data_IF_172497511071
#
_entry.id   IF_172497511071
#
_cell.length_a   1.000
_cell.length_b   1.000
_cell.length_c   1.000
_cell.angle_alpha   90.00
_cell.angle_beta   90.00
_cell.angle_gamma   90.00
#
_symmetry.space_group_name_H-M   'P 1'
#
loop_
_entity.id
_entity.type
_entity.pdbx_description
1 polymer ?
#
# COMPACT_ATOMS: atom_id res chain seq x y z
N UNK A 1 -53.91 25.06 -6.20
CA UNK A 1 -53.19 24.93 -5.10
C UNK A 1 -53.61 23.47 -3.94
N UNK A 2 -54.91 24.15 -3.36
CA UNK A 2 -55.26 22.90 -2.12
C UNK A 2 -55.39 21.78 -2.91
N UNK A 3 -55.54 21.20 -4.54
CA UNK A 3 -55.59 19.85 -5.23
C UNK A 3 -54.23 19.42 -4.99
N UNK A 4 -52.78 20.15 -5.14
CA UNK A 4 -51.63 19.43 -5.49
C UNK A 4 -51.05 18.84 -3.62
N UNK A 5 -51.47 19.76 -2.83
CA UNK A 5 -51.21 19.16 -1.25
C UNK A 5 -51.90 17.92 -0.77
N UNK A 6 -53.29 17.90 -1.11
CA UNK A 6 -54.03 16.68 -1.05
C UNK A 6 -53.45 15.21 -1.71
N UNK A 7 -53.38 16.05 -2.94
CA UNK A 7 -52.62 14.39 -4.03
C UNK A 7 -51.22 14.17 -3.19
N UNK A 8 -50.43 14.98 -2.60
CA UNK A 8 -48.98 14.37 -1.81
C UNK A 8 -49.20 13.85 -0.98
N UNK A 9 -50.07 14.06 0.04
CA UNK A 9 -50.57 13.54 1.06
C UNK A 9 -51.30 11.75 1.23
N UNK A 10 -51.63 11.75 -0.31
CA UNK A 10 -52.65 10.51 -0.88
C UNK A 10 -51.44 9.60 -0.74
N UNK A 11 -50.28 9.96 -1.64
CA UNK A 11 -49.28 9.55 -2.27
C UNK A 11 -48.44 8.92 -0.77
N UNK A 12 -48.14 9.86 0.05
CA UNK A 12 -47.07 9.44 1.38
C UNK A 12 -47.97 8.64 2.66
N UNK A 13 -49.50 8.54 2.38
CA UNK A 13 -49.92 7.32 3.10
C UNK A 13 -50.47 6.09 2.36
N UNK A 14 -50.40 5.96 1.08
CA UNK A 14 -50.14 5.06 0.20
C UNK A 14 -48.99 4.17 0.74
N UNK A 15 -47.60 4.70 0.34
CA UNK A 15 -46.22 4.35 0.52
C UNK A 15 -46.27 3.73 2.07
N UNK A 16 -46.50 4.45 2.95
CA UNK A 16 -46.37 4.31 4.61
C UNK A 16 -47.38 2.90 4.98
N UNK A 17 -48.67 2.47 4.06
CA UNK A 17 -49.47 1.42 3.95
C UNK A 17 -49.06 0.46 2.96
N UNK A 18 -48.39 0.82 2.11
CA UNK A 18 -47.66 -0.57 1.50
C UNK A 18 -46.42 -0.95 2.54
N UNK A 19 -45.35 -0.26 2.96
CA UNK A 19 -44.37 -1.00 4.15
C UNK A 19 -44.94 -1.85 4.78
N UNK A 20 -45.69 -1.03 5.63
CA UNK A 20 -46.72 -1.87 6.83
C UNK A 20 -47.11 -3.57 6.26
N UNK A 21 -48.06 -3.30 5.10
CA UNK A 21 -48.35 -4.56 4.58
C UNK A 21 -47.13 -5.55 4.72
N UNK A 22 -46.03 -5.17 4.03
CA UNK A 22 -45.03 -6.24 3.64
C UNK A 22 -44.42 -6.42 4.94
N UNK A 23 -44.12 -5.88 6.24
CA UNK A 23 -43.41 -6.33 6.94
C UNK A 23 -44.39 -7.60 7.90
N UNK A 24 -45.68 -7.55 7.54
CA UNK A 24 -46.64 -8.37 8.44
C UNK A 24 -46.80 -9.58 7.41
N UNK A 25 -46.29 -9.83 6.27
CA UNK A 25 -46.41 -10.70 5.14
C UNK A 25 -45.37 -11.52 5.39
N UNK A 26 -44.24 -11.79 6.23
CA UNK A 26 -42.81 -12.17 6.37
C UNK A 26 -42.54 -13.10 7.84
N UNK A 27 -43.88 -13.83 8.11
CA UNK A 27 -43.63 -14.91 9.01
C UNK A 27 -43.37 -15.77 7.91
N UNK A 28 -42.27 -16.39 7.90
CA UNK A 28 -42.10 -18.03 7.73
C UNK A 28 -42.41 -19.07 8.70
N UNK A 29 -42.78 -20.09 8.49
CA UNK A 29 -43.51 -21.60 8.74
C UNK A 29 -42.57 -22.16 9.74
N UNK A 30 -42.71 -22.50 11.11
CA UNK A 30 -42.38 -23.35 11.39
C UNK A 30 -41.79 -24.67 11.12
N UNK A 31 -40.89 -25.31 10.44
CA UNK A 31 -40.60 -26.14 10.22
C UNK A 31 -39.27 -26.87 9.29
N UNK A 32 -38.28 -27.03 10.39
CA UNK A 32 -36.87 -27.39 10.43
C UNK A 32 -35.74 -27.46 11.36
N UNK A 33 -36.22 -27.77 12.21
CA UNK A 33 -35.91 -28.31 13.34
C UNK A 33 -35.56 -29.52 13.59
N UNK A 34 -34.42 -30.43 12.62
CA UNK A 34 -34.02 -31.93 12.85
C UNK A 34 -33.16 -32.12 11.64
N UNK A 35 -31.47 -32.22 11.84
CA UNK A 35 -30.57 -32.85 11.83
C UNK A 35 -29.48 -32.27 11.33
N UNK A 36 -28.64 -32.17 13.01
CA UNK A 36 -27.76 -32.22 13.33
C UNK A 36 -26.93 -33.30 14.66
N UNK A 37 -27.20 -34.24 14.17
CA UNK A 37 -26.62 -35.31 15.26
C UNK A 37 -25.61 -35.93 14.83
N UNK A 38 -24.37 -35.75 15.45
CA UNK A 38 -22.84 -36.77 15.31
C UNK A 38 -21.47 -36.74 14.02
N UNK A 39 -20.64 -35.88 13.87
CA UNK A 39 -19.77 -36.58 13.73
C UNK A 39 -18.28 -36.37 14.76
N UNK A 40 -17.74 -37.44 15.25
CA UNK A 40 -16.97 -37.90 15.97
C UNK A 40 -15.32 -37.53 15.89
N UNK A 41 -14.75 -36.43 16.64
CA UNK A 41 -13.12 -36.63 16.95
C UNK A 41 -12.53 -37.46 16.01
N UNK A 42 -11.61 -36.79 14.81
CA UNK A 42 -10.26 -37.51 14.73
C UNK A 42 -9.14 -35.95 14.83
N UNK A 43 -8.53 -35.82 15.69
CA UNK A 43 -7.12 -35.44 15.63
C UNK A 43 -5.82 -35.76 15.13
N UNK A 44 -5.76 -35.62 13.46
CA UNK A 44 -4.46 -36.66 13.60
C UNK A 44 -3.53 -35.02 14.33
N UNK A 45 -2.34 -36.05 14.85
CA UNK A 45 -1.29 -35.25 15.26
C UNK A 45 -0.52 -34.32 13.77
N UNK A 46 -0.34 -33.05 14.16
CA UNK A 46 0.15 -31.90 13.34
C UNK A 46 1.82 -32.24 12.96
N UNK A 47 1.93 -32.70 12.14
CA UNK A 47 3.60 -32.93 11.88
C UNK A 47 3.90 -31.55 11.54
N UNK A 48 5.32 -31.28 12.46
CA UNK A 48 5.59 -29.66 12.67
C UNK A 48 7.00 -29.98 11.19
N UNK A 49 6.47 -28.96 10.40
CA UNK A 49 7.59 -28.57 9.24
C UNK A 49 8.70 -28.16 9.40
N UNK A 50 9.65 -29.25 9.80
CA UNK A 50 11.12 -29.30 10.09
C UNK A 50 12.08 -28.16 9.40
N UNK A 51 11.25 -28.22 7.94
CA UNK A 51 12.14 -27.79 7.06
C UNK A 51 12.25 -26.14 6.80
N UNK A 52 12.03 -25.45 7.69
CA UNK A 52 12.26 -24.39 7.60
C UNK A 52 13.60 -23.40 8.30
N UNK A 53 13.32 -24.19 9.70
CA UNK A 53 14.46 -23.97 10.93
C UNK A 53 16.08 -24.22 10.65
N UNK A 54 15.96 -24.59 9.08
CA UNK A 54 17.59 -24.61 9.35
C UNK A 54 18.76 -24.27 8.58
N UNK A 55 18.24 -23.19 8.50
CA UNK A 55 19.29 -22.05 7.70
C UNK A 55 19.04 -20.77 8.36
N UNK A 56 18.87 -20.71 9.49
CA UNK A 56 19.06 -19.43 10.20
C UNK A 56 20.32 -19.26 10.94
N UNK A 57 21.75 -19.91 10.32
CA UNK A 57 23.07 -19.28 10.85
C UNK A 57 22.96 -17.41 9.97
N UNK A 58 22.36 -17.02 10.66
CA UNK A 58 22.54 -15.66 10.50
C UNK A 58 23.70 -14.50 10.06
N UNK A 59 23.94 -14.99 8.88
CA UNK A 59 25.21 -14.03 8.15
C UNK A 59 24.32 -12.86 8.32
N UNK A 60 24.86 -11.65 9.39
CA UNK A 60 24.64 -10.40 9.73
C UNK A 60 25.13 -10.04 8.02
N UNK A 61 23.93 -9.82 7.00
CA UNK A 61 24.61 -9.46 5.68
C UNK A 61 24.09 -7.82 5.81
N UNK A 62 25.22 -7.25 5.28
CA UNK A 62 25.66 -5.37 5.39
C UNK A 62 24.35 -5.10 4.12
N UNK A 63 23.61 -4.72 3.60
CA UNK A 63 23.26 -4.85 2.16
C UNK A 63 24.01 -3.31 1.71
N UNK A 64 24.54 -2.32 1.89
CA UNK A 64 25.69 -1.67 1.46
C UNK A 64 27.34 -1.70 1.81
N UNK A 65 27.26 -3.25 1.83
CA UNK A 65 28.82 -3.63 1.43
C UNK A 65 28.80 -3.78 -0.15
N UNK A 66 30.16 -3.46 -0.83
CA UNK A 66 30.38 -2.84 -1.88
C UNK A 66 30.77 -4.83 -2.11
N UNK A 67 30.35 -5.10 -3.65
CA UNK A 67 30.46 -6.36 -4.13
C UNK A 67 31.95 -6.00 -5.32
N UNK A 68 32.96 -6.76 -4.80
CA UNK A 68 34.17 -6.42 -5.72
C UNK A 68 34.75 -7.62 -6.49
N UNK A 69 33.84 -8.65 -6.43
CA UNK A 69 33.71 -9.88 -7.27
C UNK A 69 33.92 -9.88 -8.52
N UNK A 70 33.98 -10.73 -9.91
CA UNK A 70 33.85 -10.88 -11.25
C UNK A 70 32.14 -10.33 -11.41
N UNK A 71 31.73 -9.10 -12.25
CA UNK A 71 30.52 -9.23 -12.95
C UNK A 71 29.99 -10.12 -13.66
N UNK A 72 30.14 -11.29 -13.61
CA UNK A 72 29.53 -12.98 -13.92
C UNK A 72 28.44 -13.14 -13.47
N UNK A 73 27.34 -14.05 -13.89
CA UNK A 73 26.39 -14.64 -13.45
C UNK A 73 26.19 -15.54 -12.27
N UNK A 74 27.16 -16.43 -12.11
CA UNK A 74 27.57 -17.64 -11.58
C UNK A 74 28.25 -16.67 -10.09
N UNK A 75 29.28 -15.35 -9.80
CA UNK A 75 29.58 -14.86 -8.65
C UNK A 75 28.12 -14.11 -8.48
N UNK A 76 27.83 -13.34 -9.04
CA UNK A 76 26.40 -12.49 -8.23
C UNK A 76 25.44 -13.67 -8.02
N UNK A 77 25.11 -14.92 -8.17
CA UNK A 77 24.14 -15.57 -7.74
C UNK A 77 24.45 -16.25 -6.34
N UNK A 78 25.89 -16.51 -6.43
CA UNK A 78 26.84 -17.28 -5.29
C UNK A 78 26.75 -16.25 -4.22
N UNK A 79 27.10 -15.10 -4.34
CA UNK A 79 27.19 -13.88 -3.86
C UNK A 79 25.81 -13.42 -3.28
N UNK A 80 24.76 -13.19 -3.53
CA UNK A 80 23.24 -12.73 -3.49
C UNK A 80 22.27 -13.99 -3.14
N UNK A 81 22.86 -15.27 -2.67
CA UNK A 81 22.10 -16.51 -3.16
C UNK A 81 21.18 -16.20 -2.05
N UNK A 82 20.80 -15.51 -0.95
CA UNK A 82 20.18 -15.17 -0.18
C UNK A 82 18.67 -14.74 -0.51
N UNK A 83 18.47 -14.18 -1.63
CA UNK A 83 17.34 -13.99 -2.24
C UNK A 83 17.08 -15.69 -3.06
N UNK A 84 15.69 -15.66 -2.31
CA UNK A 84 15.28 -17.54 -2.71
C UNK A 84 15.02 -16.97 -4.28
N UNK A 85 15.52 -18.16 -5.24
CA UNK A 85 14.69 -18.45 -6.54
C UNK A 85 12.91 -18.45 -6.11
N UNK A 86 12.50 -17.55 -6.78
CA UNK A 86 11.00 -17.91 -6.94
C UNK A 86 10.48 -18.71 -8.03
N UNK A 87 9.86 -19.97 -8.31
CA UNK A 87 9.55 -20.67 -9.44
C UNK A 87 8.83 -19.99 -9.58
N UNK A 88 7.82 -19.30 -9.55
CA UNK A 88 6.87 -18.99 -10.72
C UNK A 88 7.55 -17.75 -11.17
N UNK A 89 8.25 -16.90 -10.61
CA UNK A 89 8.90 -15.79 -11.28
C UNK A 89 10.00 -16.72 -12.36
N UNK A 90 10.53 -17.15 -11.74
CA UNK A 90 11.62 -17.76 -12.78
C UNK A 90 11.13 -19.13 -13.43
N UNK A 91 10.19 -19.75 -13.48
CA UNK A 91 9.29 -19.98 -15.04
C UNK A 91 9.06 -18.93 -15.68
N UNK A 92 9.03 -17.85 -15.81
CA UNK A 92 8.71 -16.52 -16.72
C UNK A 92 9.45 -15.52 -17.09
N UNK A 93 10.70 -15.27 -16.42
CA UNK A 93 11.80 -14.62 -16.53
C UNK A 93 13.42 -15.60 -15.51
N UNK A 94 13.68 -16.49 -16.22
CA UNK A 94 14.74 -17.33 -15.07
C UNK A 94 15.94 -16.29 -14.62
N UNK A 95 15.97 -16.46 -13.40
CA UNK A 95 17.31 -15.61 -12.63
C UNK A 95 18.40 -15.30 -13.49
N UNK A 96 18.88 -16.41 -14.12
CA UNK A 96 20.24 -16.22 -14.51
C UNK A 96 19.80 -15.74 -16.00
N UNK A 97 19.18 -15.87 -16.43
CA UNK A 97 18.95 -15.01 -18.06
C UNK A 97 18.71 -13.62 -17.74
N UNK A 98 18.15 -13.31 -17.05
CA UNK A 98 18.09 -11.87 -16.42
C UNK A 98 18.70 -11.22 -16.08
N UNK A 99 19.70 -11.50 -15.01
CA UNK A 99 21.25 -11.44 -15.08
C UNK A 99 21.97 -11.21 -16.16
N UNK A 100 22.19 -12.42 -16.96
CA UNK A 100 22.91 -12.34 -18.77
C UNK A 100 22.40 -11.02 -19.16
N UNK A 101 21.09 -10.76 -19.51
CA UNK A 101 21.14 -9.74 -19.60
C UNK A 101 21.40 -8.17 -19.27
N UNK A 102 21.00 -8.44 -17.79
CA UNK A 102 21.21 -6.62 -17.43
C UNK A 102 22.91 -6.94 -17.59
N UNK A 103 23.94 -7.56 -17.34
CA UNK A 103 25.15 -7.79 -17.74
C UNK A 103 25.63 -7.47 -18.95
N UNK A 104 25.26 -8.03 -20.29
CA UNK A 104 24.79 -7.48 -21.65
C UNK A 104 24.25 -5.58 -21.58
N UNK A 105 23.89 -5.25 -21.14
CA UNK A 105 23.44 -3.70 -21.15
C UNK A 105 24.36 -2.88 -20.20
N UNK A 106 25.23 -3.27 -19.68
CA UNK A 106 26.97 -2.81 -19.07
C UNK A 106 26.32 -2.30 -17.69
N UNK A 107 25.52 -2.93 -17.29
CA UNK A 107 24.86 -2.70 -16.03
C UNK A 107 26.29 -3.37 -14.89
N UNK A 108 26.27 -2.47 -13.83
CA UNK A 108 27.31 -2.70 -12.92
C UNK A 108 26.55 -3.12 -11.19
N UNK A 109 26.46 -4.42 -10.87
CA UNK A 109 25.78 -4.61 -9.60
C UNK A 109 26.68 -4.63 -8.65
N UNK A 110 27.01 -2.98 -7.86
CA UNK A 110 27.82 -3.09 -6.85
C UNK A 110 27.53 -3.61 -5.45
N UNK A 111 26.18 -3.86 -5.04
CA UNK A 111 26.03 -4.19 -3.53
C UNK A 111 24.52 -4.95 -3.85
N UNK A 112 23.93 -5.21 -2.46
CA UNK A 112 23.11 -5.86 -2.33
C UNK A 112 21.70 -5.14 -2.88
N UNK A 113 21.48 -4.21 -2.50
CA UNK A 113 20.40 -3.00 -3.07
C UNK A 113 20.00 -2.82 -4.46
N UNK A 114 21.55 -3.07 -5.49
CA UNK A 114 21.42 -2.76 -6.84
C UNK A 114 20.92 -3.64 -7.07
N UNK A 115 21.55 -5.61 -6.69
CA UNK A 115 20.92 -6.93 -7.40
C UNK A 115 18.87 -6.64 -6.80
N UNK A 116 18.89 -6.71 -5.44
CA UNK A 116 17.36 -6.94 -5.05
C UNK A 116 16.66 -5.58 -5.64
N UNK A 117 17.07 -4.91 -5.86
CA UNK A 117 16.38 -3.48 -6.77
C UNK A 117 15.99 -4.25 -8.43
N UNK A 118 17.45 -4.84 -9.07
CA UNK A 118 17.08 -5.73 -10.65
C UNK A 118 16.00 -6.61 -10.10
N UNK A 119 15.81 -7.15 -9.18
CA UNK A 119 15.01 -8.43 -8.97
C UNK A 119 14.22 -8.11 -8.43
N UNK A 120 13.44 -7.34 -7.93
CA UNK A 120 12.09 -6.50 -7.71
C UNK A 120 11.36 -6.07 -9.09
N UNK A 121 12.49 -5.42 -9.46
CA UNK A 121 12.20 -5.19 -11.30
C UNK A 121 11.65 -6.29 -12.29
N UNK A 122 12.42 -7.17 -11.93
CA UNK A 122 12.12 -8.51 -12.40
C UNK A 122 10.65 -9.27 -11.89
N UNK A 123 10.30 -9.24 -10.69
CA UNK A 123 8.92 -9.98 -9.80
C UNK A 123 7.84 -8.30 -11.02
N UNK A 124 7.80 -7.59 -10.64
CA UNK A 124 7.25 -6.30 -11.23
C UNK A 124 6.37 -6.99 -12.61
N UNK A 125 7.78 -7.13 -13.19
CA UNK A 125 7.02 -8.01 -14.91
C UNK A 125 6.09 -8.99 -14.85
N UNK A 126 6.66 -9.54 -13.86
CA UNK A 126 5.43 -10.89 -14.27
C UNK A 126 4.10 -10.66 -13.84
N UNK A 127 3.89 -9.35 -12.99
CA UNK A 127 2.54 -9.71 -12.56
C UNK A 127 2.02 -8.63 -13.32
N UNK A 128 2.76 -7.40 -13.88
CA UNK A 128 2.20 -6.63 -14.94
C UNK A 128 1.67 -7.35 -16.48
N UNK A 129 2.57 -8.42 -16.49
CA UNK A 129 2.40 -9.65 -17.71
C UNK A 129 0.64 -9.62 -18.01
N UNK A 130 -0.30 -10.04 -16.46
CA UNK A 130 -1.46 -10.14 -16.48
C UNK A 130 -2.21 -9.05 -16.49
N UNK A 131 -1.72 -8.00 -16.76
CA UNK A 131 -2.52 -6.77 -15.99
C UNK A 131 -2.45 -5.52 -17.42
N UNK A 132 -3.15 -5.57 -18.84
CA UNK A 132 -2.90 -4.91 -20.06
C UNK A 132 -3.49 -3.14 -18.87
N UNK A 133 -4.25 -3.14 -19.06
CA UNK A 133 -5.02 -1.71 -18.23
C UNK A 133 -3.76 -0.74 -17.40
N UNK A 134 -2.71 -1.50 -16.93
CA UNK A 134 -1.56 -1.13 -16.20
C UNK A 134 -0.57 -0.66 -16.99
N UNK A 135 -0.33 -1.86 -18.05
CA UNK A 135 1.04 -1.61 -19.04
C UNK A 135 0.32 -1.45 -20.51
N UNK A 136 -0.87 -0.84 -20.62
CA UNK A 136 -0.90 -0.21 -21.85
C UNK A 136 -1.32 0.93 -20.89
N UNK A 137 -1.20 1.70 -20.04
CA UNK A 137 -0.94 3.36 -19.77
C UNK A 137 0.29 3.99 -20.23
N UNK A 138 0.36 5.24 -19.76
CA UNK A 138 1.01 6.20 -19.30
C UNK A 138 1.56 5.86 -17.82
N UNK A 139 1.24 5.04 -16.98
CA UNK A 139 1.39 5.06 -15.75
C UNK A 139 3.02 4.90 -14.63
N UNK A 140 3.81 4.46 -15.82
CA UNK A 140 4.94 3.64 -15.86
C UNK A 140 5.95 5.60 -16.32
N UNK A 141 5.61 6.43 -17.04
CA UNK A 141 5.95 7.47 -17.53
C UNK A 141 6.45 6.58 -19.18
N UNK A 142 6.29 5.66 -19.79
CA UNK A 142 6.14 4.81 -20.80
C UNK A 142 4.90 4.68 -21.24
N UNK A 143 5.49 5.73 -23.21
CA UNK A 143 4.18 6.12 -24.21
C UNK A 143 3.60 4.85 -23.55
N UNK A 144 2.62 4.90 -23.63
CA UNK A 144 1.47 3.90 -23.80
C UNK A 144 1.51 2.79 -25.14
N UNK A 145 1.25 1.33 -25.58
CA UNK A 145 1.61 0.41 -26.31
C UNK A 145 0.65 -1.11 -26.28
N UNK A 146 0.54 -1.42 -27.67
CA UNK A 146 -0.35 -2.64 -27.08
C UNK A 146 0.29 -3.86 -27.10
N UNK A 147 1.52 -3.39 -27.35
CA UNK A 147 2.43 -4.69 -27.30
C UNK A 147 2.93 -5.16 -26.54
N UNK A 148 2.97 -6.19 -26.00
CA UNK A 148 3.36 -6.36 -24.80
C UNK A 148 4.98 -6.37 -24.81
N UNK A 149 5.63 -6.97 -25.74
CA UNK A 149 7.21 -7.03 -25.93
C UNK A 149 8.07 -5.84 -25.96
N UNK A 150 7.37 -5.03 -26.69
CA UNK A 150 7.94 -3.43 -26.66
C UNK A 150 7.67 -2.56 -25.25
N UNK A 151 5.91 -2.79 -24.83
CA UNK A 151 6.10 -2.56 -23.00
C UNK A 151 7.30 -3.02 -22.09
N UNK A 152 7.63 -4.02 -22.49
CA UNK A 152 8.66 -5.14 -21.28
C UNK A 152 10.00 -4.43 -21.62
N UNK A 153 9.85 -4.61 -23.24
CA UNK A 153 12.05 -3.40 -23.19
C UNK A 153 12.03 -2.39 -22.46
N UNK A 154 10.65 -1.19 -23.00
CA UNK A 154 10.62 0.18 -22.17
C UNK A 154 10.42 -0.19 -20.49
N UNK A 155 10.01 -1.15 -20.03
CA UNK A 155 9.78 -0.86 -18.87
C UNK A 155 11.13 -1.12 -18.10
N UNK A 156 12.05 -2.34 -19.05
CA UNK A 156 13.81 -2.89 -18.15
C UNK A 156 14.52 -1.44 -18.18
N UNK A 157 14.27 -0.58 -19.59
CA UNK A 157 14.77 0.25 -19.85
C UNK A 157 14.87 1.14 -18.86
N UNK A 158 13.21 1.64 -18.62
CA UNK A 158 12.94 2.88 -17.73
C UNK A 158 13.12 2.22 -16.24
N UNK A 159 13.55 1.14 -15.55
CA UNK A 159 13.61 0.47 -14.55
C UNK A 159 15.43 0.79 -14.28
N UNK A 160 16.52 0.48 -15.20
CA UNK A 160 17.52 0.66 -15.66
C UNK A 160 18.03 2.24 -14.95
N UNK A 161 17.10 2.80 -16.25
CA UNK A 161 17.64 4.34 -15.81
C UNK A 161 17.16 4.99 -14.22
N UNK A 162 15.66 4.55 -13.89
CA UNK A 162 15.42 5.39 -12.61
C UNK A 162 16.58 4.61 -11.40
N UNK A 163 16.76 3.18 -11.22
CA UNK A 163 18.45 2.97 -10.48
C UNK A 163 19.47 3.70 -10.57
N UNK A 164 19.76 4.00 -12.00
CA UNK A 164 20.99 5.21 -12.27
C UNK A 164 21.19 6.68 -11.97
N UNK A 165 19.91 7.18 -12.28
CA UNK A 165 19.27 8.49 -11.19
C UNK A 165 19.23 8.62 -9.89
N UNK A 166 19.37 7.26 -9.21
CA UNK A 166 19.21 7.10 -7.75
C UNK A 166 20.62 7.01 -7.62
N UNK A 167 21.25 5.98 -8.07
CA UNK A 167 22.96 6.13 -7.95
C UNK A 167 23.80 6.85 -8.06
N UNK A 168 23.43 7.87 -9.20
CA UNK A 168 23.66 9.57 -9.62
C UNK A 168 23.97 10.23 -8.57
N UNK A 169 22.61 10.42 -8.21
CA UNK A 169 22.41 11.21 -6.79
C UNK A 169 22.96 10.77 -5.59
N UNK A 170 22.83 9.45 -5.55
CA UNK A 170 24.06 8.92 -3.84
C UNK A 170 25.12 9.04 -3.93
N UNK A 171 25.77 9.24 -4.78
CA UNK A 171 26.83 9.60 -5.44
C UNK A 171 27.33 11.48 -5.00
N UNK A 172 26.42 11.79 -5.40
CA UNK A 172 26.95 12.96 -5.23
C UNK A 172 26.45 14.00 -3.84
N UNK A 173 25.50 13.20 -3.39
CA UNK A 173 24.68 13.51 -2.16
C UNK A 173 24.79 12.18 -1.02
N UNK A 174 25.87 11.44 -0.35
CA UNK A 174 25.29 10.14 0.18
C UNK A 174 24.31 10.37 1.15
N UNK A 175 23.84 11.18 1.58
CA UNK A 175 22.90 11.58 2.60
C UNK A 175 21.37 10.73 1.42
N UNK A 176 21.41 11.34 0.54
CA UNK A 176 20.41 10.27 -0.35
C UNK A 176 19.88 8.98 0.24
N UNK A 177 18.43 9.20 0.46
CA UNK A 177 17.92 7.89 0.76
C UNK A 177 17.41 7.16 -0.06
N UNK A 178 16.60 7.67 -1.04
CA UNK A 178 15.42 7.72 -2.20
C UNK A 178 15.64 8.84 -3.24
N UNK A 179 13.97 8.19 -3.62
CA UNK A 179 13.49 9.69 -4.56
C UNK A 179 12.42 9.03 -5.65
N UNK A 180 12.20 10.47 -6.03
CA UNK A 180 10.66 10.09 -6.52
C UNK A 180 10.78 10.69 -8.00
N UNK A 181 9.83 10.20 -9.20
CA UNK A 181 9.89 10.64 -10.30
C UNK A 181 8.65 11.54 -10.67
N UNK A 182 8.88 12.63 -10.80
CA UNK A 182 8.38 13.97 -11.19
C UNK A 182 8.01 14.26 -13.00
N UNK A 183 6.87 15.08 -13.35
CA UNK A 183 6.54 15.56 -14.34
C UNK A 183 5.91 14.44 -15.00
N UNK A 184 4.88 15.09 -16.04
CA UNK A 184 3.91 14.45 -16.44
C UNK A 184 4.49 13.09 -17.76
N UNK A 185 5.78 13.05 -18.04
CA UNK A 185 6.80 12.12 -18.17
C UNK A 185 7.19 11.28 -17.52
N UNK A 186 7.34 11.72 -16.43
CA UNK A 186 8.07 11.22 -14.86
C UNK A 186 9.95 11.27 -15.20
N UNK A 187 10.12 12.34 -15.81
CA UNK A 187 11.65 12.40 -16.74
C UNK A 187 12.54 12.86 -15.00
N UNK A 188 11.96 13.87 -14.51
CA UNK A 188 12.82 14.51 -13.45
C UNK A 188 12.94 13.66 -11.87
N UNK A 189 13.93 13.20 -11.74
CA UNK A 189 14.36 12.73 -10.30
C UNK A 189 14.40 13.79 -9.63
N UNK A 190 13.49 13.54 -8.00
CA UNK A 190 13.80 14.36 -7.14
C UNK A 190 14.13 13.61 -5.68
N UNK A 191 15.28 13.69 -5.32
CA UNK A 191 15.93 12.67 -4.50
C UNK A 191 15.76 13.23 -3.11
N UNK A 192 15.15 12.28 -2.58
CA UNK A 192 14.87 12.03 -0.93
C UNK A 192 16.24 12.24 -0.13
N UNK A 193 16.05 13.24 0.91
CA UNK A 193 16.58 12.57 2.54
C UNK A 193 16.45 13.50 3.41
N UNK A 194 16.94 13.13 4.43
CA UNK A 194 16.49 13.73 5.71
C UNK A 194 16.27 15.12 5.83
N UNK A 195 15.56 15.88 6.14
CA UNK A 195 15.46 17.32 6.10
C UNK A 195 15.19 17.57 4.52
N UNK A 196 14.68 17.15 3.88
CA UNK A 196 14.44 17.60 2.16
C UNK A 196 12.74 17.41 2.21
N UNK A 197 11.96 18.57 1.72
CA UNK A 197 10.46 18.20 1.40
C UNK A 197 10.37 18.78 0.37
N UNK A 198 9.69 18.61 -1.10
CA UNK A 198 8.81 18.92 -2.25
C UNK A 198 7.56 19.21 -1.81
N UNK A 199 7.21 20.78 -2.48
CA UNK A 199 5.69 21.07 -2.39
C UNK A 199 5.52 21.39 -4.04
N UNK A 200 4.14 21.02 -4.39
CA UNK A 200 3.65 20.89 -5.66
C UNK A 200 2.57 21.88 -4.89
N UNK A 201 2.27 23.11 -5.19
CA UNK A 201 1.30 23.84 -5.08
C UNK A 201 0.00 23.85 -5.95
N UNK A 202 -1.20 23.36 -5.69
CA UNK A 202 -2.48 23.23 -6.17
C UNK A 202 -3.08 24.57 -5.81
N UNK A 203 -4.39 24.47 -6.88
CA UNK A 203 -4.92 25.97 -6.21
C UNK A 203 -5.94 25.99 -5.04
N UNK A 204 -6.33 25.01 -4.58
CA UNK A 204 -6.38 24.62 -2.81
C UNK A 204 -5.60 24.49 -2.10
N UNK A 205 -4.29 24.13 -1.91
CA UNK A 205 -3.50 23.33 -1.56
C UNK A 205 -2.10 23.60 -1.81
N UNK A 206 -1.54 22.10 -1.25
CA UNK A 206 -0.32 21.48 -1.70
C UNK A 206 -0.19 19.68 -1.46
N UNK A 207 0.15 19.46 -2.33
CA UNK A 207 0.66 18.09 -2.49
C UNK A 207 2.29 18.28 -1.71
N UNK A 208 2.58 17.55 -1.25
CA UNK A 208 4.06 17.42 0.07
C UNK A 208 4.64 15.80 -0.41
N UNK A 209 6.38 16.26 -1.23
CA UNK A 209 6.78 14.73 -1.04
C UNK A 209 7.97 14.68 -0.15
N UNK A 210 8.55 13.89 -0.24
CA UNK A 210 10.18 13.56 0.89
C UNK A 210 9.67 13.31 2.09
N UNK A 211 10.23 13.81 3.17
CA UNK A 211 9.96 13.64 4.12
C UNK A 211 8.41 14.67 5.02
N UNK A 212 8.01 13.97 6.18
CA UNK A 212 6.77 14.38 6.40
C UNK A 212 6.81 15.60 7.34
N UNK A 213 6.01 16.43 7.20
CA UNK A 213 5.88 17.67 7.99
C UNK A 213 4.99 17.42 9.04
N UNK A 214 4.96 17.87 10.11
CA UNK A 214 3.53 17.96 11.05
C UNK A 214 2.90 18.73 10.46
N UNK A 215 1.51 19.13 11.22
CA UNK A 215 0.39 20.04 11.08
C UNK A 215 0.13 21.56 11.19
N UNK A 216 1.30 21.47 12.14
CA UNK A 216 1.75 23.47 12.53
C UNK A 216 2.62 23.83 11.25
N UNK A 217 3.81 22.72 10.78
CA UNK A 217 4.57 22.84 9.72
C UNK A 217 4.00 22.99 8.42
N UNK A 218 2.85 22.12 7.90
CA UNK A 218 2.34 22.58 6.92
C UNK A 218 1.47 23.75 6.97
N UNK A 219 0.94 24.34 7.86
CA UNK A 219 0.06 25.33 8.11
C UNK A 219 0.86 26.56 8.20
N UNK A 220 2.43 26.63 8.48
CA UNK A 220 3.06 28.12 8.62
C UNK A 220 3.56 27.90 7.21
N UNK A 221 3.97 26.51 6.66
CA UNK A 221 4.54 26.87 5.52
C UNK A 221 3.41 27.33 4.21
N UNK A 222 2.51 26.80 4.52
CA UNK A 222 1.28 27.38 3.54
C UNK A 222 0.70 28.38 3.81
N UNK A 223 0.14 29.19 4.82
CA UNK A 223 -0.53 30.31 4.88
C UNK A 223 0.33 31.35 5.04
N UNK A 224 1.56 31.03 6.45
CA UNK A 224 2.55 32.05 6.78
C UNK A 224 3.91 32.27 5.96
N UNK A 225 3.77 31.53 5.55
CA UNK A 225 4.98 30.97 4.17
C UNK A 225 6.65 31.02 5.09
N UNK A 226 6.13 30.13 6.29
CA UNK A 226 7.60 30.53 7.09
C UNK A 226 8.24 28.58 6.85
N UNK A 227 9.09 29.18 6.33
CA UNK A 227 9.70 27.45 5.91
C UNK A 227 10.43 27.00 7.48
N UNK A 228 9.65 25.21 8.17
CA UNK A 228 10.20 25.04 9.31
C UNK A 228 11.75 24.46 9.19
N UNK A 229 12.54 25.40 10.18
CA UNK A 229 13.57 25.12 11.06
C UNK A 229 14.34 23.56 10.94
N UNK A 230 15.76 23.53 10.04
CA UNK A 230 16.28 22.14 9.85
C UNK A 230 15.57 21.53 8.27
N UNK A 231 14.59 22.22 7.50
CA UNK A 231 14.12 21.63 6.28
C UNK A 231 14.34 22.12 5.28
N UNK A 232 15.24 21.66 4.15
CA UNK A 232 15.47 22.45 2.67
C UNK A 232 13.90 21.98 1.69
N UNK A 233 13.53 22.92 2.08
CA UNK A 233 12.01 23.31 1.17
C UNK A 233 11.90 23.43 -0.34
N UNK A 234 11.62 22.89 -0.79
CA UNK A 234 11.97 22.89 -2.75
C UNK A 234 10.42 22.87 -3.29
N UNK A 235 10.34 23.92 -3.51
CA UNK A 235 8.79 23.92 -4.52
C UNK A 235 9.26 23.93 -5.90
N UNK A 236 7.66 22.71 -6.42
CA UNK A 236 7.73 22.73 -7.78
C UNK A 236 6.45 22.43 -8.62
N UNK A 237 6.82 22.79 -10.01
CA UNK A 237 5.60 23.35 -10.67
C UNK A 237 4.44 21.83 -11.17
N UNK A 238 3.33 21.89 -11.93
CA UNK A 238 3.36 20.98 -12.13
C UNK A 238 3.87 19.82 -13.31
N UNK A 239 4.87 20.28 -13.53
CA UNK A 239 5.89 19.19 -14.21
C UNK A 239 6.75 18.89 -13.20
N UNK A 240 6.80 18.83 -12.38
CA UNK A 240 7.86 18.78 -11.85
C UNK A 240 9.17 19.54 -11.06
N UNK A 241 9.35 20.74 -12.15
CA UNK A 241 10.28 21.07 -12.58
C UNK A 241 10.68 22.00 -10.91
N UNK A 242 11.73 22.49 -10.65
CA UNK A 242 12.22 23.68 -8.98
C UNK A 242 11.59 25.05 -9.94
N UNK A 243 10.97 25.08 -8.70
CA UNK A 243 10.11 26.87 -8.95
C UNK A 243 11.57 27.77 -8.44
N UNK A 244 12.45 28.89 -9.11
CA UNK A 244 13.44 29.95 -8.95
C UNK A 244 12.36 30.38 -8.01
N UNK A 245 11.55 30.49 -7.90
CA UNK A 245 10.19 31.90 -6.94
C UNK A 245 9.28 31.10 -5.75
N UNK A 246 9.47 31.48 -4.66
CA UNK A 246 8.84 30.56 -3.76
C UNK A 246 7.52 31.53 -3.98
N UNK A 247 6.61 30.42 -3.81
CA UNK A 247 4.98 31.07 -4.37
C UNK A 247 4.89 31.76 -3.28
N UNK A 248 4.00 32.82 -3.17
CA UNK A 248 3.18 33.56 -1.98
C UNK A 248 2.61 32.49 -0.93
N UNK A 249 1.92 32.66 0.67
CA UNK A 249 1.11 32.36 1.02
C UNK A 249 -0.47 32.48 0.31
N UNK A 250 -0.65 31.42 0.54
CA UNK A 250 -2.33 30.96 0.75
C UNK A 250 -3.11 31.65 1.54
N UNK A 251 -4.31 33.33 0.88
CA UNK A 251 -4.63 33.75 1.66
C UNK A 251 -6.38 33.02 1.73
N UNK A 252 -6.46 33.46 2.85
CA UNK A 252 -8.03 33.67 2.98
C UNK A 252 -9.00 33.50 1.77
N UNK A 253 -8.77 34.93 0.68
CA UNK A 253 -9.18 34.69 -0.62
C UNK A 253 -9.05 34.02 -1.16
N UNK A 254 -7.83 33.43 -1.46
CA UNK A 254 -7.48 32.29 -2.65
C UNK A 254 -8.30 31.46 -2.27
N UNK A 255 -8.74 30.92 -1.28
CA UNK A 255 -9.84 30.04 -0.61
C UNK A 255 -11.31 30.47 -1.05
N UNK A 256 -11.64 31.73 -1.06
CA UNK A 256 -13.03 32.23 -1.14
C UNK A 256 -13.62 32.75 -2.60
N UNK A 257 -12.05 32.24 -3.43
CA UNK A 257 -12.27 33.39 -4.73
C UNK A 257 -12.71 32.16 -5.27
N UNK A 258 -12.43 30.60 -5.34
CA UNK A 258 -12.49 29.25 -6.26
C UNK A 258 -14.09 28.62 -5.75
N UNK A 259 -14.78 29.57 -5.50
CA UNK A 259 -16.08 28.53 -4.80
C UNK A 259 -17.05 28.28 -5.96
N UNK A 260 -17.00 28.61 -6.99
CA UNK A 260 -17.93 28.38 -8.13
C UNK A 260 -17.14 26.95 -8.77
N UNK A 261 -15.65 26.76 -8.61
CA UNK A 261 -15.68 25.72 -9.38
C UNK A 261 -15.54 24.41 -8.72
N UNK A 262 -15.95 24.04 -7.61
CA UNK A 262 -16.40 23.18 -7.04
C UNK A 262 -18.06 22.53 -7.34
N UNK A 263 -18.52 22.95 -8.52
CA UNK A 263 -19.31 22.38 -8.75
C UNK A 263 -19.06 21.09 -9.85
N UNK A 264 -17.42 21.24 -10.38
CA UNK A 264 -17.20 19.88 -11.32
C UNK A 264 -15.95 18.80 -10.47
N UNK A 265 -16.66 17.89 -9.95
CA UNK A 265 -16.04 16.86 -9.43
C UNK A 265 -14.38 16.03 -9.51
N UNK A 266 -13.60 17.55 -9.31
CA UNK A 266 -12.09 17.42 -8.34
C UNK A 266 -12.61 17.37 -7.05
N UNK A 267 -12.67 16.45 -6.06
CA UNK A 267 -12.32 16.17 -5.22
C UNK A 267 -11.08 17.06 -4.05
N UNK A 268 -11.76 17.66 -3.43
CA UNK A 268 -10.30 17.98 -2.80
C UNK A 268 -9.79 17.01 -1.92
N UNK A 269 -8.96 16.42 -2.52
CA UNK A 269 -8.38 15.62 -1.49
C UNK A 269 -7.09 16.21 -1.06
N UNK A 270 -7.46 16.66 0.59
CA UNK A 270 -6.45 16.64 1.54
C UNK A 270 -6.08 15.89 1.78
N UNK A 271 -5.17 14.85 0.91
CA UNK A 271 -4.36 13.67 1.29
C UNK A 271 -3.13 14.38 2.07
N UNK A 272 -3.38 14.76 2.68
CA UNK A 272 -2.39 14.90 3.67
C UNK A 272 -2.54 12.89 4.14
N UNK A 273 -0.94 12.27 3.16
CA UNK A 273 -0.97 11.10 3.45
C UNK A 273 -0.71 11.15 4.83
N UNK A 274 -1.18 10.73 6.13
CA UNK A 274 -1.07 10.86 7.55
C UNK A 274 -0.05 9.32 7.36
N UNK A 275 0.63 9.43 7.26
CA UNK A 275 1.67 8.24 7.72
C UNK A 275 2.37 8.61 9.08
N UNK A 276 1.30 8.34 10.02
CA UNK A 276 1.70 9.05 11.86
C UNK A 276 2.38 7.96 11.99
N UNK A 277 3.07 6.94 11.53
CA UNK A 277 3.97 6.01 12.15
C UNK A 277 5.20 5.91 11.65
N UNK A 278 6.02 6.81 11.77
CA UNK A 278 7.75 6.88 11.74
C UNK A 278 8.70 7.49 12.89
N UNK A 279 8.25 7.79 13.98
CA UNK A 279 8.97 8.10 15.08
C UNK A 279 9.97 7.02 16.13
N UNK A 280 10.96 6.05 15.24
CA UNK A 280 11.94 5.71 15.07
C UNK A 280 12.91 5.51 13.89
N UNK A 281 13.77 6.66 13.63
CA UNK A 281 14.41 6.73 12.50
C UNK A 281 15.88 5.60 12.98
N UNK A 282 15.16 4.69 12.30
CA UNK A 282 16.47 3.59 11.64
C UNK A 282 16.22 3.41 10.32
N UNK A 283 17.35 3.57 9.55
CA UNK A 283 17.19 3.68 8.01
C UNK A 283 16.28 2.25 7.64
N UNK A 284 15.24 2.51 7.37
CA UNK A 284 14.71 1.10 6.48
C UNK A 284 15.38 1.23 5.16
N UNK A 285 15.67 -0.33 4.85
CA UNK A 285 15.82 -0.11 3.40
C UNK A 285 14.93 0.08 2.62
N UNK A 286 15.20 0.55 1.15
CA UNK A 286 14.69 1.34 -0.11
C UNK A 286 13.40 -0.03 -1.05
N UNK A 287 13.58 -1.74 -0.85
CA UNK A 287 13.30 -2.14 -0.97
C UNK A 287 11.47 -2.63 0.05
N UNK A 288 11.52 -1.78 0.92
CA UNK A 288 9.87 -1.50 1.49
C UNK A 288 8.95 -0.57 1.19
N UNK A 289 9.81 0.28 1.02
CA UNK A 289 9.28 1.67 0.48
C UNK A 289 8.73 0.85 -1.33
N UNK A 290 9.14 0.35 -2.03
CA UNK A 290 9.05 0.41 -3.73
C UNK A 290 8.10 -1.04 -3.47
N UNK A 291 8.17 -1.99 -2.54
CA UNK A 291 7.34 -3.19 -2.68
C UNK A 291 5.92 -2.35 -1.97
N UNK A 292 5.73 -1.65 -0.95
CA UNK A 292 5.09 -1.20 0.19
C UNK A 292 3.87 -0.38 -1.43
N UNK A 293 4.38 0.60 -1.82
CA UNK A 293 4.24 1.49 -2.87
C UNK A 293 3.26 0.41 -4.15
N UNK A 294 3.97 -0.53 -4.22
CA UNK A 294 3.35 -1.58 -5.40
C UNK A 294 2.55 -2.54 -5.34
N UNK A 295 2.46 -2.84 -3.88
CA UNK A 295 1.22 -3.77 -3.00
C UNK A 295 0.47 -2.71 -2.75
N UNK A 296 0.58 -1.47 -2.68
CA UNK A 296 -0.69 -0.40 -2.32
C UNK A 296 -1.40 -0.06 -3.67
N UNK A 297 -0.61 -0.10 -4.86
CA UNK A 297 -1.16 0.50 -6.37
C UNK A 297 -1.68 -1.10 -7.05
N UNK A 298 -1.69 -2.12 -6.32
CA UNK A 298 -2.48 -3.40 -6.27
C UNK A 298 -3.42 -3.70 -5.66
N UNK A 299 -3.37 -3.22 -4.54
CA UNK A 299 -4.58 -3.30 -3.61
C UNK A 299 -5.53 -2.01 -3.81
N UNK A 300 -5.21 -1.15 -4.37
CA UNK A 300 -6.13 -0.36 -4.73
C UNK A 300 -7.07 -0.37 -6.05
N UNK A 301 -7.25 -1.89 -6.42
CA UNK A 301 -8.52 -2.02 -7.05
C UNK A 301 -9.94 -1.47 -6.33
N UNK A 302 -10.07 -0.04 -6.61
CA UNK A 302 -11.42 0.53 -6.18
C UNK A 302 -11.23 1.91 -7.32
N UNK A 303 -11.86 2.28 -8.29
CA UNK A 303 -12.18 3.77 -8.86
C UNK A 303 -11.33 4.14 -9.81
N UNK A 304 -11.74 4.11 -11.05
CA UNK A 304 -11.83 4.82 -12.14
C UNK A 304 -13.57 4.65 -12.87
N UNK A 305 -14.31 6.15 -12.33
CA UNK A 305 -15.46 6.43 -13.21
C UNK A 305 -16.58 5.59 -14.11
N UNK A 306 -16.56 4.41 -14.24
CA UNK A 306 -17.18 3.87 -15.48
C UNK A 306 -18.38 2.95 -14.91
N UNK A 307 -18.37 3.00 -13.11
CA UNK A 307 -19.45 1.85 -12.33
C UNK A 307 -20.33 2.81 -12.10
N UNK A 308 -21.04 3.55 -12.29
CA UNK A 308 -22.13 4.31 -11.62
C UNK A 308 -23.72 4.11 -11.72
N UNK A 309 -23.60 2.88 -13.31
CA UNK A 309 -24.44 2.44 -13.73
C UNK A 309 -24.85 0.85 -13.59
N UNK A 310 -23.57 0.50 -13.35
CA UNK A 310 -24.00 -1.18 -12.76
C UNK A 310 -24.14 -1.15 -11.38
N UNK A 311 -23.69 -0.20 -10.38
CA UNK A 311 -24.32 -0.84 -9.02
C UNK A 311 -25.77 -0.29 -8.85
N UNK A 312 -26.93 0.22 -9.26
CA UNK A 312 -27.93 0.21 -9.71
C UNK A 312 -28.70 -1.20 -10.08
N UNK A 313 -27.83 -1.56 -10.82
CA UNK A 313 -28.63 -3.26 -10.85
C UNK A 313 -27.74 -4.05 -10.18
N UNK A 314 -26.88 -4.07 -9.31
CA UNK A 314 -26.85 -5.23 -7.85
C UNK A 314 -27.09 -4.40 -6.74
N UNK A 315 -27.09 -3.69 -6.21
CA UNK A 315 -27.76 -3.48 -4.90
C UNK A 315 -29.30 -3.95 -4.90
N UNK A 316 -30.17 -4.63 -5.69
CA UNK A 316 -31.30 -4.89 -5.42
C UNK A 316 -30.97 -6.55 -5.04
N UNK A 317 -30.22 -7.35 -5.24
CA UNK A 317 -30.12 -8.63 -4.53
C UNK A 317 -28.52 -9.05 -3.79
N UNK A 318 -28.37 -8.82 -2.82
CA UNK A 318 -27.77 -9.46 -2.23
C UNK A 318 -27.75 -9.52 -0.40
N UNK A 319 -27.83 -10.16 0.27
CA UNK A 319 -28.17 -10.49 1.86
C UNK A 319 -27.07 -10.25 2.79
N UNK A 320 -27.64 -9.43 4.33
CA UNK A 320 -27.06 -8.53 4.94
C UNK A 320 -26.04 -9.91 5.78
N UNK A 321 -25.65 -10.88 5.93
CA UNK A 321 -25.36 -11.58 6.87
C UNK A 321 -23.86 -12.68 6.40
N UNK A 322 -23.25 -12.25 5.24
CA UNK A 322 -21.59 -12.31 4.67
C UNK A 322 -20.36 -11.18 4.60
N UNK A 323 -20.08 -10.29 5.32
CA UNK A 323 -19.29 -9.60 4.74
C UNK A 323 -18.14 -9.72 6.16
N UNK A 324 -16.93 -10.60 5.84
CA UNK A 324 -16.11 -10.71 6.62
C UNK A 324 -14.76 -9.84 6.26
N UNK A 325 -14.69 -8.67 6.91
CA UNK A 325 -13.82 -7.69 6.53
C UNK A 325 -12.48 -8.01 6.54
N UNK A 326 -11.61 -8.11 5.57
CA UNK A 326 -10.48 -8.16 5.50
C UNK A 326 -9.80 -6.40 6.08
N UNK A 327 -9.53 -6.73 7.38
CA UNK A 327 -9.15 -5.62 7.90
C UNK A 327 -7.39 -5.36 7.77
N UNK A 328 -6.20 -4.17 7.33
CA UNK A 328 -5.29 -4.52 7.45
C UNK A 328 -4.30 -4.45 8.44
N UNK A 329 -3.43 -4.56 8.48
CA UNK A 329 -2.55 -4.84 9.87
C UNK A 329 -2.72 -3.67 10.63
N UNK A 330 -2.35 -1.98 9.65
CA UNK A 330 -2.36 -0.81 10.20
C UNK A 330 -4.19 -0.58 10.71
N UNK A 331 -5.07 -0.80 10.15
CA UNK A 331 -6.31 -0.42 10.37
C UNK A 331 -7.11 -1.09 11.91
N UNK A 332 -6.19 -2.62 12.21
CA UNK A 332 -6.31 -3.60 13.18
C UNK A 332 -5.61 -2.51 14.55
N UNK A 333 -4.58 -1.87 14.39
CA UNK A 333 -3.76 -1.08 15.84
C UNK A 333 -4.83 -0.35 15.75
N UNK A 334 -5.66 0.50 15.16
CA UNK A 334 -6.27 1.74 14.84
C UNK A 334 -7.09 1.40 15.26
N UNK A 335 -8.01 -0.48 14.97
CA UNK A 335 -8.99 -0.52 15.82
C UNK A 335 -8.79 -1.07 17.45
N UNK A 336 -7.81 -2.25 17.43
CA UNK A 336 -7.80 -2.26 18.99
C UNK A 336 -6.91 -1.05 19.76
N UNK A 337 -6.36 0.05 19.54
CA UNK A 337 -6.50 1.30 20.16
C UNK A 337 -7.38 2.12 20.54
N UNK A 338 -8.68 2.15 19.20
CA UNK A 338 -10.23 2.61 20.04
C UNK A 338 -10.81 1.93 20.31
N UNK A 339 -10.57 0.29 20.50
CA UNK A 339 -11.86 -0.33 21.63
C UNK A 339 -10.77 -0.42 23.10
N UNK A 340 -9.61 -0.31 23.01
CA UNK A 340 -9.16 -0.50 24.49
C UNK A 340 -7.88 0.48 24.57
N UNK A 341 -8.11 1.26 25.75
CA UNK A 341 -6.72 2.27 26.26
C UNK A 341 -5.72 1.83 26.03
N UNK A 342 -5.07 3.13 25.25
CA UNK A 342 -3.70 3.18 24.86
C UNK A 342 -2.70 2.45 26.26
N UNK A 343 -3.57 2.58 27.22
CA UNK A 343 -2.35 2.06 28.42
C UNK A 343 -2.56 0.61 28.08
N UNK A 344 -3.70 0.10 28.04
CA UNK A 344 -3.84 -1.22 28.11
C UNK A 344 -3.53 -2.02 26.75
N UNK A 345 -3.35 -1.27 25.75
CA UNK A 345 -2.89 -1.94 24.53
C UNK A 345 -1.55 -2.55 24.59
N UNK A 346 -0.87 -0.94 25.01
CA UNK A 346 1.05 -1.22 25.16
C UNK A 346 1.22 -2.17 26.08
N UNK A 347 0.77 -2.59 27.27
CA UNK A 347 0.90 -3.28 28.21
C UNK A 347 0.42 -4.55 27.83
N UNK A 348 -0.12 -5.00 26.59
CA UNK A 348 -0.55 -6.26 25.79
C UNK A 348 0.20 -6.32 24.99
N UNK A 349 1.05 -5.34 24.37
CA UNK A 349 2.38 -5.34 23.58
C UNK A 349 3.40 -5.64 23.78
N UNK A 350 3.49 -4.90 25.21
CA UNK A 350 4.99 -5.28 25.78
C UNK A 350 4.76 -6.75 26.73
N UNK A 351 3.88 -7.19 26.84
CA UNK A 351 3.52 -8.63 27.42
C UNK A 351 4.08 -9.64 26.41
N UNK A 352 3.43 -9.41 24.82
CA UNK A 352 3.65 -10.36 23.60
C UNK A 352 5.12 -10.09 23.64
N UNK A 353 5.69 -9.33 23.38
CA UNK A 353 7.18 -8.89 23.07
C UNK A 353 8.22 -9.40 24.32
N UNK A 354 7.79 -9.54 25.77
CA UNK A 354 8.39 -10.21 26.52
C UNK A 354 8.62 -11.44 26.46
N UNK A 355 7.51 -12.10 26.14
CA UNK A 355 6.91 -13.58 26.80
C UNK A 355 7.17 -14.70 25.08
N UNK A 356 7.15 -13.88 23.76
CA UNK A 356 6.65 -14.33 23.19
C UNK A 356 5.45 -14.40 22.72
N UNK A 357 4.71 -14.97 21.07
CA UNK A 357 3.22 -14.57 20.88
C UNK A 357 2.53 -15.69 22.13
N UNK A 358 3.06 -17.05 21.69
CA UNK A 358 2.24 -17.76 22.38
C UNK A 358 2.18 -18.35 24.00
N UNK A 359 3.34 -18.10 24.43
CA UNK A 359 3.53 -17.35 26.11
C UNK A 359 2.78 -16.39 26.81
N UNK A 360 2.92 -15.25 25.82
CA UNK A 360 2.45 -13.65 25.70
C UNK A 360 0.87 -13.98 25.79
N UNK A 361 0.08 -14.74 24.69
CA UNK A 361 -1.26 -14.62 25.16
C UNK A 361 -1.64 -15.12 26.12
N UNK A 362 -1.27 -16.48 26.64
CA UNK A 362 -1.72 -16.89 27.64
C UNK A 362 -1.96 -16.32 29.01
N UNK A 363 -0.17 -15.57 29.31
CA UNK A 363 -0.44 -14.36 30.24
C UNK A 363 -1.11 -13.17 30.13
N UNK A 364 -1.69 -12.78 28.64
CA UNK A 364 -2.86 -12.41 28.53
C UNK A 364 -3.72 -12.31 28.88
N UNK A 365 -4.01 -13.50 28.74
CA UNK A 365 -5.55 -14.54 28.94
C UNK A 365 -6.15 -14.58 30.71
N UNK A 366 -5.06 -14.56 31.23
CA UNK A 366 -4.98 -14.65 33.04
C UNK A 366 -4.72 -12.84 33.68
N UNK A 367 -4.09 -12.00 32.67
CA UNK A 367 -4.48 -10.53 33.03
C UNK A 367 -5.93 -9.86 32.46
N UNK A 368 -6.26 -9.84 31.09
CA UNK A 368 -6.83 -9.43 30.41
C UNK A 368 -7.16 -10.22 29.13
N UNK A 369 -8.34 -11.06 29.68
CA UNK A 369 -8.64 -12.02 28.95
C UNK A 369 -9.88 -11.86 27.37
N UNK A 370 -10.45 -10.58 27.78
CA UNK A 370 -11.21 -9.48 26.43
C UNK A 370 -10.43 -9.71 25.39
N UNK A 371 -8.86 -8.89 26.01
CA UNK A 371 -8.13 -8.10 24.70
C UNK A 371 -7.26 -9.34 24.18
N UNK A 372 -7.22 -10.61 25.01
CA UNK A 372 -6.11 -11.83 24.74
C UNK A 372 -7.34 -12.43 23.41
N UNK A 373 -8.46 -12.45 23.40
CA UNK A 373 -9.63 -12.83 22.68
C UNK A 373 -9.52 -12.14 21.32
N UNK A 374 -9.10 -11.03 21.25
CA UNK A 374 -9.58 -9.96 20.18
C UNK A 374 -8.23 -10.37 18.96
N UNK A 375 -7.28 -10.32 20.02
CA UNK A 375 -5.89 -10.76 19.54
C UNK A 375 -5.54 -12.11 19.11
N UNK A 376 -6.18 -12.85 19.46
CA UNK A 376 -5.67 -14.20 19.30
C UNK A 376 -6.58 -14.50 18.07
N UNK A 377 -7.82 -14.04 18.17
CA UNK A 377 -9.01 -14.12 16.85
C UNK A 377 -8.21 -13.63 15.48
N UNK A 378 -7.57 -12.32 15.65
CA UNK A 378 -7.09 -11.91 14.89
C UNK A 378 -5.33 -12.64 14.33
N UNK A 379 -4.64 -13.06 15.07
CA UNK A 379 -3.74 -14.08 14.95
C UNK A 379 -4.12 -15.45 14.44
N UNK A 380 -5.41 -16.15 14.57
CA UNK A 380 -5.67 -17.12 13.94
C UNK A 380 -5.89 -16.80 12.43
N UNK A 381 -6.94 -15.71 12.34
CA UNK A 381 -7.03 -15.53 11.34
C UNK A 381 -6.12 -15.06 10.17
N UNK A 382 -5.04 -14.91 10.38
CA UNK A 382 -4.07 -14.33 9.07
C UNK A 382 -3.16 -15.95 9.28
N UNK A 383 -3.56 -16.97 9.80
CA UNK A 383 -2.91 -18.23 9.03
C UNK A 383 -3.25 -18.27 7.74
N UNK A 384 -2.43 -18.63 6.41
CA UNK A 384 -3.29 -18.67 5.58
C UNK A 384 -4.11 -19.71 5.32
N UNK A 385 -5.19 -19.71 4.79
CA UNK A 385 -5.95 -20.99 4.46
C UNK A 385 -4.80 -22.06 3.89
N UNK A 386 -4.28 -22.97 4.62
CA UNK A 386 -3.52 -23.89 3.83
C UNK A 386 -4.60 -24.65 2.73
N UNK A 387 -5.14 -24.19 1.40
CA UNK A 387 -5.49 -24.81 0.57
C UNK A 387 -5.08 -26.22 0.58
N UNK A 388 -6.14 -27.22 0.90
CA UNK A 388 -5.87 -28.79 0.86
C UNK A 388 -5.19 -29.04 -0.80
N UNK A 389 -4.71 -29.67 -0.57
CA UNK A 389 -4.36 -30.24 -2.07
C UNK A 389 -5.05 -31.42 -2.47
N UNK A 390 -6.28 -31.31 -3.46
CA UNK A 390 -7.04 -32.57 -3.50
C UNK A 390 -5.87 -33.51 -3.88
N UNK A 391 -6.06 -35.06 -3.50
CA UNK A 391 -5.21 -36.09 -3.80
C UNK A 391 -5.36 -36.45 -4.93
#
# INVERSE_FOLDING_TARGET
>A
MKYKVLFGIMILLGVIGGVRYFFNRTHLPPELEMSIQKSEDTSEPFVENKRFQKYSSKTVFNPFQQYNGPQTVEALLKTYSTIAADPEIDATYPQREWLQMLLKRGIVIENFNDYSGYMAARRALVHLKNDPEIWTSDVFGIPPTNDWETFKDAFIERKIWEYEQLRAAVKEDPDVSGGLFAGTDKRIFLPTKIGRVYVKRKKLGAVFFGESLDANQINALLYEGIHPKGYEVIYIDDNGKHLTEIPPPITLQDLLGNTELFSQKDTISVEAVHSEETLQTQAQPIERQQDELYEYMLSSDDKSNEHIEFEKTLTKKFSKDEQVYQISDVDMEVYLREQFSSTRFNSAMETLNRYGLEEGLHKLFDEDSELALELERYILNRKPSQKEVPK
#
